data_IF_318308550315
#
_entry.id   IF_318308550315
#
_cell.length_a   1.000
_cell.length_b   1.000
_cell.length_c   1.000
_cell.angle_alpha   90.00
_cell.angle_beta   90.00
_cell.angle_gamma   90.00
#
_symmetry.space_group_name_H-M   'P 1'
#
loop_
_entity.id
_entity.type
_entity.pdbx_description
1 polymer ?
#
# COMPACT_ATOMS: atom_id res chain seq x y z
N UNK A 1 23.59 -13.12 0.91
CA UNK A 1 22.32 -12.98 -0.01
C UNK A 1 21.55 -13.30 -0.17
N UNK A 2 20.58 -12.70 -0.15
CA UNK A 2 18.75 -12.44 -0.34
C UNK A 2 18.18 -13.81 -1.06
N UNK A 3 18.09 -14.75 0.12
CA UNK A 3 16.89 -16.01 -0.28
C UNK A 3 15.83 -15.69 0.07
N UNK A 4 14.74 -16.42 -0.89
CA UNK A 4 13.61 -16.59 -0.61
C UNK A 4 13.20 -17.95 -0.19
N UNK A 5 13.12 -18.46 0.72
CA UNK A 5 12.26 -19.54 1.88
C UNK A 5 10.43 -19.75 1.78
N UNK A 6 10.44 -20.72 0.69
CA UNK A 6 8.89 -21.59 1.35
C UNK A 6 8.84 -22.11 1.93
N UNK A 7 7.74 -22.58 2.93
CA UNK A 7 7.24 -23.70 4.10
C UNK A 7 7.14 -25.09 3.14
N UNK A 8 7.90 -26.31 3.55
CA UNK A 8 7.71 -27.31 2.84
C UNK A 8 6.63 -27.89 3.44
N UNK A 9 5.95 -29.18 2.67
CA UNK A 9 4.93 -29.90 3.34
C UNK A 9 5.11 -30.49 4.91
N UNK A 10 6.59 -30.36 5.65
CA UNK A 10 6.61 -30.80 6.93
C UNK A 10 6.54 -29.51 7.76
N UNK A 11 6.97 -28.12 7.28
CA UNK A 11 6.75 -26.81 7.64
C UNK A 11 5.01 -26.25 8.14
N UNK A 12 4.21 -26.32 6.81
CA UNK A 12 2.94 -26.61 6.69
C UNK A 12 2.42 -27.47 7.57
N UNK A 13 2.59 -29.30 8.03
CA UNK A 13 2.14 -30.25 9.00
C UNK A 13 2.41 -29.29 10.25
N UNK A 14 3.78 -28.78 10.59
CA UNK A 14 4.14 -28.48 12.08
C UNK A 14 3.29 -27.54 12.24
N UNK A 15 2.76 -26.13 11.69
CA UNK A 15 1.80 -25.33 11.84
C UNK A 15 0.59 -25.77 12.02
N UNK A 16 0.32 -26.68 11.27
CA UNK A 16 -1.24 -27.09 11.73
C UNK A 16 -1.32 -27.85 13.16
N UNK A 17 -0.55 -29.25 13.62
CA UNK A 17 -0.62 -29.90 14.75
C UNK A 17 0.37 -29.85 15.89
N UNK A 18 1.80 -28.73 15.64
CA UNK A 18 2.33 -28.30 16.48
C UNK A 18 3.19 -30.01 17.03
N UNK A 19 3.00 -31.16 16.12
CA UNK A 19 3.90 -32.03 16.36
C UNK A 19 5.56 -32.16 17.07
N UNK A 20 6.33 -31.14 16.58
CA UNK A 20 7.29 -30.97 16.91
C UNK A 20 8.05 -29.55 18.23
N UNK A 21 6.91 -29.42 18.34
CA UNK A 21 6.67 -28.38 19.47
C UNK A 21 7.96 -27.26 19.63
N UNK A 22 7.97 -26.64 18.06
CA UNK A 22 8.63 -25.81 18.25
C UNK A 22 9.10 -24.48 19.48
N UNK A 23 10.00 -23.74 19.56
CA UNK A 23 10.05 -22.50 20.08
C UNK A 23 9.19 -21.22 19.38
N UNK A 24 8.67 -20.99 20.51
CA UNK A 24 7.13 -20.00 19.81
C UNK A 24 8.09 -18.89 18.94
N UNK A 25 9.66 -18.68 19.11
CA UNK A 25 9.74 -17.38 18.53
C UNK A 25 10.38 -18.20 16.78
N UNK A 26 10.23 -19.42 16.57
CA UNK A 26 11.09 -20.20 15.60
C UNK A 26 9.67 -20.36 14.60
N UNK A 27 8.95 -20.76 15.48
CA UNK A 27 7.64 -21.09 15.44
C UNK A 27 6.50 -20.07 14.08
N UNK A 28 6.59 -18.46 14.74
CA UNK A 28 6.61 -17.06 14.59
C UNK A 28 7.44 -17.45 13.27
N UNK A 29 8.46 -17.39 13.11
CA UNK A 29 9.11 -17.13 11.94
C UNK A 29 8.94 -17.96 11.11
N UNK A 30 8.72 -19.69 11.02
CA UNK A 30 7.93 -20.48 10.12
C UNK A 30 6.45 -19.94 9.65
N UNK A 31 5.78 -18.96 10.49
CA UNK A 31 4.13 -19.07 9.63
C UNK A 31 4.68 -17.87 8.91
N UNK A 32 5.61 -16.86 9.14
CA UNK A 32 5.89 -15.44 7.78
C UNK A 32 6.83 -16.55 7.09
N UNK A 33 7.23 -17.07 6.96
CA UNK A 33 8.13 -17.62 5.93
C UNK A 33 6.99 -18.20 4.26
N UNK A 34 6.39 -16.79 3.69
CA UNK A 34 5.61 -17.01 2.63
C UNK A 34 6.02 -16.75 0.99
N UNK A 35 7.17 -17.00 1.29
CA UNK A 35 8.20 -17.27 -0.20
C UNK A 35 8.01 -15.80 -0.78
N UNK A 36 7.47 -14.86 -0.15
CA UNK A 36 7.54 -12.74 -0.75
C UNK A 36 8.63 -12.42 0.28
N UNK A 37 8.59 -12.72 1.45
CA UNK A 37 10.02 -12.22 1.84
C UNK A 37 11.04 -12.59 1.54
N UNK A 38 12.50 -11.94 1.66
CA UNK A 38 13.65 -12.56 1.56
C UNK A 38 14.41 -12.99 2.95
N UNK A 39 15.39 -13.77 3.09
CA UNK A 39 16.50 -13.45 4.16
C UNK A 39 16.88 -12.50 5.14
N UNK A 40 16.83 -11.02 4.44
CA UNK A 40 17.52 -9.80 4.81
C UNK A 40 15.82 -9.50 5.76
N UNK A 41 15.21 -9.37 4.81
CA UNK A 41 13.54 -8.73 5.50
C UNK A 41 12.75 -9.68 6.82
N UNK A 42 12.75 -11.12 6.62
CA UNK A 42 12.92 -12.42 7.54
C UNK A 42 13.44 -11.67 9.22
N UNK A 43 14.74 -11.36 8.65
CA UNK A 43 16.36 -11.16 10.20
C UNK A 43 15.85 -9.80 10.42
N UNK A 44 15.41 -9.24 9.73
CA UNK A 44 15.19 -8.05 10.59
C UNK A 44 13.55 -8.02 11.72
N UNK A 45 12.76 -8.77 11.49
CA UNK A 45 11.87 -9.44 12.47
C UNK A 45 12.74 -10.18 13.91
N UNK A 46 13.60 -10.28 13.49
CA UNK A 46 13.86 -11.36 14.54
C UNK A 46 14.20 -10.65 15.99
N UNK A 47 14.21 -9.81 16.21
CA UNK A 47 14.56 -9.04 17.54
C UNK A 47 13.18 -8.71 17.90
N UNK A 48 12.10 -8.44 17.14
CA UNK A 48 11.00 -8.07 17.59
C UNK A 48 10.21 -9.05 18.32
N UNK A 49 10.18 -10.45 17.69
CA UNK A 49 9.97 -11.80 17.98
C UNK A 49 10.90 -12.47 18.75
N UNK A 50 12.26 -11.80 19.66
CA UNK A 50 12.98 -12.90 20.28
C UNK A 50 13.33 -14.03 19.80
N UNK A 51 13.64 -14.31 18.17
CA UNK A 51 14.20 -15.25 17.56
C UNK A 51 15.49 -15.42 17.43
N UNK A 52 16.10 -16.63 17.67
CA UNK A 52 17.47 -16.48 17.69
C UNK A 52 18.11 -15.97 16.26
N UNK A 53 19.34 -16.07 15.90
CA UNK A 53 19.71 -15.39 15.30
C UNK A 53 20.23 -15.90 13.81
N UNK A 54 20.00 -17.65 14.26
CA UNK A 54 20.38 -18.55 13.25
C UNK A 54 18.85 -19.58 13.10
N UNK A 55 17.65 -18.76 13.64
CA UNK A 55 16.64 -19.25 13.57
C UNK A 55 16.04 -19.93 11.75
N UNK A 56 16.45 -19.15 10.99
CA UNK A 56 16.32 -19.44 9.28
C UNK A 56 17.17 -20.87 9.18
N UNK A 57 18.23 -20.74 9.95
CA UNK A 57 19.60 -22.10 10.00
C UNK A 57 18.70 -23.21 10.40
N UNK A 58 18.08 -22.87 11.32
CA UNK A 58 17.30 -24.09 12.19
C UNK A 58 16.28 -24.41 11.66
N UNK A 59 15.37 -23.52 10.67
CA UNK A 59 14.15 -24.11 10.27
C UNK A 59 14.62 -24.79 9.10
N UNK A 60 15.67 -24.53 8.13
CA UNK A 60 15.98 -25.20 7.12
C UNK A 60 16.98 -26.42 7.74
N UNK A 61 17.94 -26.93 8.38
CA UNK A 61 17.83 -27.90 9.26
C UNK A 61 17.31 -28.64 9.88
N UNK A 62 15.78 -28.52 10.33
CA UNK A 62 14.64 -29.22 10.27
C UNK A 62 13.59 -29.72 9.13
N UNK A 63 14.15 -29.01 8.02
CA UNK A 63 13.47 -29.25 6.24
C UNK A 63 12.17 -28.63 6.86
N UNK A 64 11.93 -27.20 7.76
CA UNK A 64 10.76 -26.88 7.64
C UNK A 64 10.32 -25.96 6.43
N UNK A 65 11.29 -25.28 5.91
CA UNK A 65 11.29 -24.39 4.85
C UNK A 65 12.70 -24.84 3.83
N UNK A 66 12.53 -24.31 2.73
CA UNK A 66 13.55 -25.08 1.51
C UNK A 66 13.77 -23.29 1.02
N UNK A 67 14.92 -23.27 0.46
CA UNK A 67 15.41 -22.20 -0.51
C UNK A 67 14.44 -22.55 -1.62
N UNK A 68 13.77 -21.42 -2.02
CA UNK A 68 13.04 -21.71 -3.23
C UNK A 68 13.28 -20.25 -4.35
N UNK A 69 14.82 -19.46 -4.02
CA UNK A 69 15.00 -18.44 -4.95
C UNK A 69 15.85 -17.50 -4.37
N UNK A 70 16.68 -17.13 -5.39
CA UNK A 70 17.86 -16.59 -4.76
C UNK A 70 19.27 -16.81 -5.38
N UNK A 71 19.22 -16.55 -6.83
CA UNK A 71 20.83 -15.85 -7.42
C UNK A 71 20.10 -14.56 -8.03
N UNK A 72 20.84 -13.79 -7.87
CA UNK A 72 20.99 -12.10 -8.70
C UNK A 72 21.42 -12.58 -10.01
N UNK A 73 21.24 -13.86 -10.33
CA UNK A 73 22.31 -13.61 -11.73
C UNK A 73 21.04 -12.83 -12.64
N UNK A 74 21.35 -12.46 -13.32
CA UNK A 74 20.79 -11.64 -14.19
C UNK A 74 20.09 -12.29 -15.61
N UNK A 75 18.80 -12.66 -15.25
CA UNK A 75 18.32 -13.33 -16.37
C UNK A 75 18.43 -13.30 -18.03
N UNK A 76 18.89 -13.68 -18.42
CA UNK A 76 18.96 -13.19 -20.20
C UNK A 76 17.44 -12.99 -20.70
N UNK A 77 17.50 -11.58 -21.00
CA UNK A 77 16.35 -11.24 -21.57
C UNK A 77 15.81 -11.70 -22.58
N UNK A 78 15.33 -12.94 -22.28
CA UNK A 78 14.89 -13.59 -23.46
C UNK A 78 13.43 -13.08 -24.12
N UNK A 79 13.53 -12.43 -25.57
CA UNK A 79 12.59 -10.71 -25.86
C UNK A 79 11.01 -12.00 -26.59
N UNK A 80 10.49 -11.66 -25.04
CA UNK A 80 9.13 -12.54 -25.26
C UNK A 80 8.15 -11.91 -26.24
N UNK A 81 8.21 -10.45 -26.92
CA UNK A 81 7.61 -9.97 -27.58
C UNK A 81 8.17 -10.36 -28.96
N UNK A 82 9.38 -10.79 -29.47
CA UNK A 82 9.92 -11.03 -30.42
C UNK A 82 9.10 -12.04 -32.02
N UNK A 83 8.46 -10.94 -32.83
CA UNK A 83 7.68 -11.60 -34.03
C UNK A 83 6.13 -11.59 -33.39
N UNK A 84 5.63 -10.98 -32.22
CA UNK A 84 4.82 -10.89 -30.95
C UNK A 84 4.36 -9.20 -31.11
N UNK A 85 5.04 -8.78 -30.90
CA UNK A 85 4.87 -7.38 -30.40
C UNK A 85 3.68 -6.28 -30.56
N UNK A 86 2.62 -7.01 -31.48
CA UNK A 86 1.39 -6.36 -31.97
C UNK A 86 0.30 -7.44 -31.54
N UNK A 87 0.69 -8.62 -30.78
CA UNK A 87 -0.11 -9.54 -30.92
C UNK A 87 -0.90 -8.81 -29.34
N UNK A 88 -2.61 -8.64 -29.59
CA UNK A 88 -3.30 -8.50 -28.40
C UNK A 88 -3.38 -9.24 -27.49
N UNK A 89 -3.28 -10.92 -27.25
CA UNK A 89 -3.66 -11.57 -26.37
C UNK A 89 -2.30 -11.45 -25.68
N UNK A 90 -1.10 -10.94 -26.24
CA UNK A 90 0.06 -11.10 -25.28
C UNK A 90 0.50 -10.15 -24.76
N UNK A 91 0.03 -8.54 -25.44
CA UNK A 91 -0.40 -7.50 -24.45
C UNK A 91 -1.09 -7.81 -23.49
N UNK A 92 -2.47 -8.24 -23.11
CA UNK A 92 -3.20 -8.13 -22.41
C UNK A 92 -2.85 -9.11 -21.23
N UNK A 93 -2.17 -10.06 -21.70
CA UNK A 93 -1.77 -10.94 -20.35
C UNK A 93 -0.25 -10.31 -19.69
N UNK A 94 0.55 -9.06 -20.54
CA UNK A 94 1.56 -8.59 -20.24
C UNK A 94 0.71 -7.77 -19.06
N UNK A 95 0.21 -6.81 -19.48
CA UNK A 95 -0.90 -5.48 -18.86
C UNK A 95 -1.43 -5.98 -17.46
N UNK A 96 -2.05 -7.64 -17.34
CA UNK A 96 -2.51 -7.91 -16.11
C UNK A 96 -1.16 -8.56 -15.47
N UNK A 97 -0.14 -9.10 -15.54
CA UNK A 97 1.00 -9.39 -14.92
C UNK A 97 1.25 -8.22 -14.42
N UNK A 98 1.47 -7.32 -15.10
CA UNK A 98 2.28 -5.73 -14.95
C UNK A 98 1.36 -4.85 -14.18
N UNK A 99 -0.11 -4.97 -14.27
CA UNK A 99 -0.77 -4.16 -13.24
C UNK A 99 -1.02 -5.23 -12.02
N UNK A 100 -1.03 -6.42 -11.89
CA UNK A 100 -1.22 -6.62 -10.21
C UNK A 100 0.15 -6.90 -9.87
N UNK A 101 1.29 -6.84 -9.96
CA UNK A 101 2.46 -6.70 -9.60
C UNK A 101 2.84 -5.52 -8.72
N UNK A 102 2.44 -4.30 -9.63
CA UNK A 102 1.95 -3.05 -9.14
C UNK A 102 1.47 -2.95 -8.01
N UNK A 103 0.52 -3.92 -7.94
CA UNK A 103 -0.65 -3.77 -6.87
C UNK A 103 -0.17 -4.25 -5.77
N UNK A 104 0.16 -5.51 -6.04
CA UNK A 104 0.65 -6.58 -4.56
C UNK A 104 1.92 -6.28 -3.83
N UNK A 105 2.94 -5.44 -5.10
CA UNK A 105 4.18 -5.36 -4.45
C UNK A 105 4.84 -3.63 -4.10
N UNK A 106 3.88 -2.94 -4.83
CA UNK A 106 4.58 -1.36 -4.87
C UNK A 106 3.00 -0.86 -4.37
N UNK A 107 1.73 -0.63 -4.36
CA UNK A 107 1.01 -0.30 -3.68
C UNK A 107 1.04 1.38 -4.65
N UNK A 108 0.70 2.35 -3.69
CA UNK A 108 0.64 3.73 -3.78
C UNK A 108 1.74 4.40 -4.49
N UNK A 109 3.17 3.38 -3.90
CA UNK A 109 4.59 3.53 -4.65
C UNK A 109 4.91 3.76 -6.32
N UNK A 110 3.94 2.47 -6.49
CA UNK A 110 3.40 2.02 -8.03
C UNK A 110 2.98 3.24 -8.97
N UNK A 111 2.23 4.33 -8.38
CA UNK A 111 1.35 5.14 -9.47
C UNK A 111 2.30 5.43 -10.26
N UNK A 112 3.43 5.89 -10.51
CA UNK A 112 3.85 6.24 -11.53
C UNK A 112 4.27 5.34 -12.42
N UNK A 113 4.55 4.60 -12.06
CA UNK A 113 4.62 2.90 -13.09
C UNK A 113 3.97 2.33 -13.89
N UNK A 114 2.07 2.37 -12.68
CA UNK A 114 0.90 2.08 -13.37
C UNK A 114 0.30 3.00 -14.68
N UNK A 115 0.65 4.45 -14.42
CA UNK A 115 0.49 5.50 -15.47
C UNK A 115 0.94 5.69 -16.44
N UNK A 116 2.82 4.72 -16.58
CA UNK A 116 3.98 4.20 -17.78
C UNK A 116 2.76 2.97 -18.02
N UNK A 117 2.07 2.07 -17.31
CA UNK A 117 1.57 0.92 -17.86
C UNK A 117 0.33 1.03 -18.92
N UNK A 118 0.04 1.96 -18.18
CA UNK A 118 -1.45 2.76 -19.25
C UNK A 118 -1.30 3.34 -20.06
N UNK A 119 0.11 3.93 -20.64
CA UNK A 119 0.67 4.84 -21.61
C UNK A 119 1.02 3.83 -22.71
N UNK A 120 1.28 2.22 -22.14
CA UNK A 120 1.68 1.57 -23.26
C UNK A 120 0.60 0.68 -24.52
N UNK A 121 1.06 1.31 -25.74
CA UNK A 121 -0.12 0.74 -26.63
C UNK A 121 0.14 -0.79 -27.33
N UNK A 122 1.14 -1.41 -26.90
CA UNK A 122 1.46 -2.73 -27.59
C UNK A 122 2.56 -3.50 -26.71
N UNK A 123 2.77 -4.82 -27.29
CA UNK A 123 3.69 -6.11 -25.64
C UNK A 123 5.10 -5.15 -25.96
N UNK A 124 5.63 -5.07 -26.70
CA UNK A 124 6.87 -4.22 -27.06
C UNK A 124 7.11 -3.53 -25.71
N UNK A 125 5.89 -2.12 -25.90
CA UNK A 125 6.52 -0.78 -24.99
C UNK A 125 6.06 -1.57 -23.42
N UNK A 126 5.26 -2.76 -23.25
CA UNK A 126 5.26 -3.40 -22.05
C UNK A 126 6.11 -3.93 -21.40
N UNK A 127 7.43 -5.02 -22.16
CA UNK A 127 8.28 -5.45 -22.17
C UNK A 127 9.60 -4.69 -22.12
N UNK A 128 9.37 -3.18 -22.47
CA UNK A 128 10.60 -2.19 -22.09
C UNK A 128 10.56 -1.44 -21.21
N UNK A 129 9.28 -1.52 -20.71
CA UNK A 129 8.84 -0.92 -19.01
C UNK A 129 9.11 -1.84 -18.02
N UNK A 130 9.17 -3.42 -18.25
CA UNK A 130 9.63 -4.63 -17.19
C UNK A 130 11.04 -4.40 -16.33
N UNK A 131 12.26 -3.66 -16.63
CA UNK A 131 13.28 -3.32 -16.22
C UNK A 131 13.22 -2.54 -14.90
N UNK A 132 12.68 -1.27 -15.35
CA UNK A 132 12.14 -0.52 -14.43
C UNK A 132 11.41 -1.08 -12.95
N UNK A 133 10.15 -1.76 -13.78
CA UNK A 133 9.35 -2.26 -12.51
C UNK A 133 9.64 -3.07 -11.44
N UNK A 134 10.63 -3.89 -12.39
CA UNK A 134 11.51 -5.00 -11.71
C UNK A 134 12.76 -4.29 -10.44
N UNK A 135 13.05 -3.15 -11.16
CA UNK A 135 13.91 -2.52 -9.95
C UNK A 135 13.04 -1.97 -8.87
N UNK A 136 12.00 -1.59 -9.23
CA UNK A 136 11.49 -0.41 -8.23
C UNK A 136 10.57 -1.71 -7.67
N UNK A 137 10.02 -2.92 -7.69
CA UNK A 137 9.67 -4.36 -7.02
C UNK A 137 10.63 -4.65 -6.10
N UNK A 138 11.89 -4.88 -6.40
CA UNK A 138 13.14 -4.98 -6.27
C UNK A 138 13.80 -4.22 -4.65
N UNK A 139 13.22 -2.58 -4.86
CA UNK A 139 13.95 -2.19 -4.40
C UNK A 139 12.89 -1.80 -2.91
N UNK A 140 11.47 -2.19 -3.07
CA UNK A 140 10.34 -2.10 -2.53
C UNK A 140 9.80 -3.16 -1.26
N UNK A 141 10.62 -4.84 -2.53
CA UNK A 141 10.24 -5.62 -1.47
C UNK A 141 12.13 -6.29 -1.24
N UNK A 142 11.97 -7.07 -2.13
CA UNK A 142 13.23 -7.75 -2.65
C UNK A 142 14.06 -7.84 -3.57
N UNK A 143 15.34 -7.91 -4.40
CA UNK A 143 15.26 -8.49 -5.76
C UNK A 143 15.54 -9.42 -6.18
N UNK A 144 15.30 -10.55 -4.78
CA UNK A 144 14.87 -12.06 -5.18
C UNK A 144 13.41 -12.08 -5.86
N UNK A 145 12.71 -11.46 -5.17
CA UNK A 145 11.35 -11.47 -5.37
C UNK A 145 10.60 -10.92 -6.75
N UNK A 146 11.66 -10.18 -6.90
CA UNK A 146 11.04 -9.18 -8.30
C UNK A 146 12.00 -10.29 -9.45
N UNK A 147 12.82 -10.57 -9.65
CA UNK A 147 13.38 -11.47 -10.01
C UNK A 147 12.89 -13.14 -10.86
N UNK A 148 12.10 -13.61 -9.26
CA UNK A 148 11.68 -14.72 -9.41
C UNK A 148 9.78 -14.53 -9.90
N UNK A 149 9.55 -13.14 -9.64
CA UNK A 149 8.03 -12.84 -10.22
C UNK A 149 8.53 -13.22 -11.85
N UNK A 150 9.35 -12.42 -11.98
CA UNK A 150 9.35 -12.29 -14.01
C UNK A 150 9.65 -13.80 -14.25
N UNK A 151 10.23 -14.32 -13.74
CA UNK A 151 10.51 -15.20 -14.75
C UNK A 151 9.20 -16.41 -14.59
N UNK A 152 9.18 -16.33 -13.35
CA UNK A 152 7.23 -17.19 -13.48
C UNK A 152 6.18 -16.73 -14.61
N UNK A 153 5.98 -15.42 -14.14
CA UNK A 153 5.52 -14.70 -15.65
C UNK A 153 6.06 -15.13 -17.36
N UNK A 154 7.13 -15.00 -17.15
CA UNK A 154 7.70 -15.13 -18.55
C UNK A 154 7.62 -16.79 -19.25
N UNK A 155 7.78 -17.99 -18.18
CA UNK A 155 7.36 -19.23 -18.24
C UNK A 155 5.69 -19.56 -18.27
N UNK A 156 5.05 -18.93 -17.98
CA UNK A 156 3.03 -18.79 -18.21
C UNK A 156 3.34 -17.71 -19.41
N UNK A 157 3.52 -17.19 -20.11
CA UNK A 157 3.29 -17.02 -21.13
C UNK A 157 4.50 -17.32 -22.68
N UNK A 158 4.88 -18.18 -22.47
CA UNK A 158 5.74 -19.42 -23.08
C UNK A 158 4.37 -20.72 -23.23
N UNK A 159 3.78 -20.65 -22.12
CA UNK A 159 3.37 -22.08 -21.79
C UNK A 159 2.19 -22.23 -22.51
N UNK A 160 0.82 -20.44 -21.87
CA UNK A 160 0.05 -20.30 -21.95
C UNK A 160 -0.82 -19.98 -23.44
N UNK A 161 -0.54 -20.85 -24.54
CA UNK A 161 -0.67 -20.97 -25.70
C UNK A 161 -1.88 -21.66 -26.28
N UNK A 162 -2.26 -22.77 -24.95
CA UNK A 162 -3.78 -23.70 -25.58
C UNK A 162 -4.64 -23.51 -24.03
N UNK A 163 -5.33 -22.30 -23.70
CA UNK A 163 -6.23 -23.02 -23.29
C UNK A 163 -7.58 -21.48 -23.39
N UNK A 164 -8.57 -22.42 -23.38
CA UNK A 164 -9.84 -21.71 -24.40
C UNK A 164 -10.54 -20.66 -23.63
N UNK A 165 -10.70 -19.51 -24.26
CA UNK A 165 -11.95 -18.50 -23.83
C UNK A 165 -12.36 -18.60 -22.50
N UNK A 166 -11.56 -17.73 -21.70
CA UNK A 166 -12.31 -17.00 -20.90
C UNK A 166 -12.60 -15.41 -20.95
N UNK A 167 -14.32 -16.29 -20.33
CA UNK A 167 -15.64 -15.20 -20.87
C UNK A 167 -14.89 -13.34 -20.39
N UNK A 168 -15.57 -12.64 -21.56
CA UNK A 168 -15.39 -11.26 -20.88
C UNK A 168 -16.07 -11.33 -19.61
N UNK A 169 -15.86 -11.28 -18.68
CA UNK A 169 -16.78 -10.79 -17.55
C UNK A 169 -15.76 -9.60 -17.38
N UNK A 170 -16.61 -8.14 -17.85
CA UNK A 170 -16.41 -7.07 -17.31
C UNK A 170 -16.55 -6.73 -15.48
N UNK A 171 -16.06 -7.51 -15.24
CA UNK A 171 -15.96 -7.37 -13.37
C UNK A 171 -14.54 -7.00 -13.09
N UNK A 172 -14.62 -5.34 -13.35
CA UNK A 172 -13.46 -5.02 -12.85
C UNK A 172 -13.24 -4.86 -11.44
N UNK A 173 -12.86 -5.92 -10.75
CA UNK A 173 -12.11 -6.64 -9.12
C UNK A 173 -11.82 -5.38 -8.29
N UNK A 174 -11.10 -3.99 -8.99
CA UNK A 174 -10.89 -2.86 -8.47
C UNK A 174 -12.00 -2.01 -7.91
N UNK A 175 -12.93 -2.61 -7.36
CA UNK A 175 -14.35 -1.65 -7.24
C UNK A 175 -13.86 -1.17 -5.61
N UNK A 176 -13.80 -0.14 -5.78
CA UNK A 176 -13.58 1.13 -4.64
C UNK A 176 -14.81 1.76 -4.49
N UNK A 177 -15.85 1.39 -4.74
CA UNK A 177 -17.08 2.75 -5.18
C UNK A 177 -17.58 3.66 -4.00
N UNK A 178 -16.94 3.12 -2.70
CA UNK A 178 -16.96 4.29 -1.98
C UNK A 178 -15.89 5.08 -2.24
N UNK A 179 -14.64 4.92 -2.31
CA UNK A 179 -13.34 5.75 -2.68
C UNK A 179 -13.60 6.74 -3.97
N UNK A 180 -14.16 5.89 -4.94
CA UNK A 180 -14.63 6.62 -6.12
C UNK A 180 -15.78 7.48 -6.04
N UNK A 181 -16.43 7.28 -5.04
CA UNK A 181 -17.88 8.35 -4.92
C UNK A 181 -17.30 9.28 -4.13
N UNK A 182 -16.76 8.99 -3.03
CA UNK A 182 -15.69 10.59 -2.35
C UNK A 182 -15.10 11.45 -3.40
N UNK A 183 -14.12 11.13 -4.38
CA UNK A 183 -13.19 11.23 -5.33
C UNK A 183 -14.18 12.11 -6.40
N UNK A 184 -15.35 11.48 -6.65
CA UNK A 184 -16.24 12.20 -7.86
C UNK A 184 -17.04 13.60 -7.30
N UNK A 185 -17.60 13.63 -5.60
CA UNK A 185 -18.02 14.14 -4.58
C UNK A 185 -16.85 15.77 -5.14
N UNK A 186 -15.54 15.41 -4.89
CA UNK A 186 -14.49 16.48 -4.32
C UNK A 186 -14.08 16.74 -5.88
N UNK A 187 -14.25 16.07 -6.66
CA UNK A 187 -13.48 16.81 -8.39
C UNK A 187 -14.04 17.99 -8.64
N UNK A 188 -15.67 18.56 -8.60
CA UNK A 188 -16.17 19.76 -9.01
C UNK A 188 -15.44 20.92 -8.26
N UNK A 189 -15.45 20.48 -6.72
CA UNK A 189 -14.95 21.34 -6.02
C UNK A 189 -13.05 21.83 -5.92
N UNK A 190 -12.47 21.02 -6.91
CA UNK A 190 -11.34 20.83 -7.04
C UNK A 190 -10.59 20.73 -7.92
N UNK A 191 -11.06 20.63 -9.28
CA UNK A 191 -11.42 20.24 -10.40
C UNK A 191 -9.43 20.63 -10.42
N UNK A 192 -8.64 20.10 -11.62
CA UNK A 192 -7.54 20.07 -12.30
C UNK A 192 -6.32 20.21 -10.98
N UNK A 193 -6.87 19.52 -9.25
CA UNK A 193 -6.17 20.12 -8.45
C UNK A 193 -5.43 18.11 -8.13
N UNK A 194 -4.45 17.63 -8.08
CA UNK A 194 -4.36 16.36 -7.02
C UNK A 194 -3.96 16.64 -6.17
N UNK A 195 -4.63 15.97 -4.64
CA UNK A 195 -4.53 16.67 -3.70
C UNK A 195 -3.09 15.42 -2.95
N UNK A 196 -3.11 16.21 -1.51
CA UNK A 196 -1.84 15.33 -0.88
C UNK A 196 -2.82 14.37 -0.02
N UNK A 197 -2.58 13.21 -0.38
CA UNK A 197 -3.07 12.04 0.74
C UNK A 197 -2.33 11.52 1.41
N UNK A 198 -2.45 10.80 2.37
CA UNK A 198 -1.97 10.48 3.61
C UNK A 198 -2.33 9.17 3.94
N UNK A 199 -2.36 7.63 3.94
CA UNK A 199 -2.75 6.53 3.74
C UNK A 199 -2.40 5.93 5.19
N UNK A 200 -2.54 5.25 5.83
CA UNK A 200 -1.88 4.22 6.67
C UNK A 200 -1.42 3.24 6.54
N UNK A 201 -0.31 2.80 6.91
CA UNK A 201 0.51 1.97 6.44
C UNK A 201 -0.05 0.67 6.92
N UNK A 202 -1.02 0.22 7.37
CA UNK A 202 -1.46 -1.13 7.77
C UNK A 202 -2.86 -0.62 8.10
N UNK A 203 -3.82 -1.15 7.15
CA UNK A 203 -5.19 -0.82 7.19
C UNK A 203 -5.90 -1.20 8.45
N UNK A 204 -7.06 -0.84 9.02
CA UNK A 204 -7.82 -1.31 10.65
C UNK A 204 -8.45 -3.05 9.98
N UNK A 205 -9.10 -3.29 8.74
CA UNK A 205 -9.17 -4.51 8.45
C UNK A 205 -8.48 -5.55 8.10
N UNK A 206 -7.11 -5.43 8.54
CA UNK A 206 -6.12 -6.11 8.17
C UNK A 206 -4.73 -6.00 10.14
N UNK A 207 -5.63 -5.66 11.08
CA UNK A 207 -5.18 -5.23 12.34
C UNK A 207 -4.33 -4.19 12.42
N UNK A 208 -4.61 -3.03 11.25
CA UNK A 208 -4.02 -1.93 11.52
C UNK A 208 -4.68 -1.26 13.06
N UNK A 209 -3.41 -0.22 13.41
CA UNK A 209 -4.24 0.67 14.79
C UNK A 209 -4.73 1.92 14.42
N UNK A 210 -4.79 2.61 13.32
CA UNK A 210 -5.19 3.52 12.46
C UNK A 210 -6.42 3.33 12.40
N UNK A 211 -7.97 3.85 12.44
CA UNK A 211 -9.02 3.34 11.83
C UNK A 211 -9.09 3.84 10.91
N UNK A 212 -8.87 4.99 10.39
CA UNK A 212 -9.09 5.71 8.76
C UNK A 212 -7.66 4.77 7.72
N UNK A 213 -8.60 4.65 6.97
CA UNK A 213 -7.97 4.02 5.59
C UNK A 213 -6.98 5.40 5.23
N UNK A 214 -7.44 6.82 4.86
CA UNK A 214 -6.39 8.29 4.78
C UNK A 214 -6.70 9.51 5.05
N UNK A 215 -6.34 9.89 4.69
CA UNK A 215 -6.68 11.78 4.25
C UNK A 215 -6.34 12.35 3.24
N UNK A 216 -7.20 13.26 2.18
CA UNK A 216 -6.93 13.88 1.58
C UNK A 216 -6.59 14.99 1.73
N UNK A 217 -6.09 16.08 1.68
CA UNK A 217 -5.40 17.38 1.53
C UNK A 217 -5.52 18.36 0.54
N UNK A 218 -6.40 19.21 0.35
CA UNK A 218 -6.88 19.99 -0.83
C UNK A 218 -6.16 21.43 -0.47
N UNK A 219 -6.23 22.17 -1.54
CA UNK A 219 -5.85 23.86 -0.92
C UNK A 219 -7.39 23.94 -2.07
N UNK A 220 -8.09 25.51 -1.04
CA UNK A 220 -8.84 25.88 -1.76
C UNK A 220 -9.07 27.89 -1.12
N UNK A 221 -9.00 28.40 -1.88
CA UNK A 221 -8.68 29.96 -2.20
C UNK A 221 -9.98 30.68 -1.64
N UNK A 222 -11.12 30.16 -1.32
CA UNK A 222 -12.35 30.96 -1.02
C UNK A 222 -13.43 29.62 0.09
N UNK A 223 -13.80 30.48 0.97
CA UNK A 223 -13.81 32.40 1.31
C UNK A 223 -12.66 32.42 1.57
N UNK A 224 -11.66 32.13 2.21
CA UNK A 224 -10.32 32.44 2.54
C UNK A 224 -9.30 31.50 2.21
N UNK A 225 -8.11 31.69 1.73
CA UNK A 225 -7.05 30.46 1.63
C UNK A 225 -6.99 29.39 2.52
N UNK A 226 -7.53 28.55 2.46
CA UNK A 226 -7.21 27.47 3.53
C UNK A 226 -6.96 26.08 2.86
N UNK A 227 -6.08 24.98 3.91
CA UNK A 227 -6.35 23.72 3.70
C UNK A 227 -7.84 22.54 3.95
N UNK A 228 -7.64 21.92 2.85
CA UNK A 228 -9.44 21.54 2.92
C UNK A 228 -8.48 19.45 3.28
N UNK A 229 -9.21 19.48 4.55
CA UNK A 229 -8.80 17.74 4.77
C UNK A 229 -9.85 16.98 5.03
N UNK A 230 -9.70 15.82 4.14
CA UNK A 230 -11.02 14.79 4.00
C UNK A 230 -10.56 13.47 4.25
N UNK A 231 -11.23 12.77 5.16
CA UNK A 231 -10.76 11.67 5.75
C UNK A 231 -11.63 10.64 4.60
N UNK A 232 -10.82 9.22 4.68
CA UNK A 232 -11.70 8.16 3.86
C UNK A 232 -11.28 6.77 5.46
N UNK A 233 -12.55 6.12 5.48
CA UNK A 233 -12.85 4.95 6.02
C UNK A 233 -13.74 5.23 7.36
N UNK A 234 -14.19 6.28 7.51
CA UNK A 234 -15.94 6.26 8.37
C UNK A 234 -17.35 5.71 7.24
N UNK A 235 -16.95 5.62 5.76
CA UNK A 235 -17.99 4.38 5.13
C UNK A 235 -17.24 3.86 4.74
N UNK A 236 -17.96 2.89 3.72
CA UNK A 236 -17.62 1.23 3.13
C UNK A 236 -16.66 1.74 2.19
N UNK A 237 -15.64 2.34 2.05
CA UNK A 237 -14.47 2.24 1.01
C UNK A 237 -14.45 1.24 -0.57
N UNK A 238 -14.93 0.01 0.14
CA UNK A 238 -14.49 -1.20 -0.52
C UNK A 238 -15.61 -1.74 -0.96
N UNK A 239 -15.75 -3.22 -1.24
CA UNK A 239 -17.43 -3.62 -1.51
C UNK A 239 -18.23 -3.49 0.12
N UNK A 240 -19.35 -3.69 -0.30
CA UNK A 240 -20.64 -3.67 1.03
C UNK A 240 -20.39 -4.34 2.02
N UNK A 241 -20.02 -4.40 3.31
CA UNK A 241 -20.19 -5.11 4.40
C UNK A 241 -21.11 -5.12 5.15
N UNK A 242 -22.54 -4.09 4.82
CA UNK A 242 -23.42 -3.78 5.71
C UNK A 242 -24.54 -4.43 4.62
N UNK A 243 -25.70 -4.95 5.19
CA UNK A 243 -26.63 -5.70 4.29
C UNK A 243 -27.59 -4.60 3.95
N UNK A 244 -27.82 -3.30 4.33
CA UNK A 244 -28.23 -2.16 4.14
C UNK A 244 -27.94 -1.52 3.11
N UNK A 245 -28.60 -1.36 1.93
CA UNK A 245 -28.37 -1.05 0.45
C UNK A 245 -27.89 0.56 0.75
N UNK A 246 -28.64 1.59 1.69
CA UNK A 246 -28.81 2.80 1.44
C UNK A 246 -27.94 3.24 2.71
N UNK A 247 -27.72 2.42 3.70
CA UNK A 247 -26.20 3.17 4.43
C UNK A 247 -25.04 2.49 3.87
N UNK A 248 -23.56 3.46 4.89
CA UNK A 248 -22.13 3.21 4.31
C UNK A 248 -21.63 3.17 5.46
N UNK A 249 -21.17 2.41 6.12
CA UNK A 249 -20.50 2.55 6.95
C UNK A 249 -20.98 3.62 8.16
N UNK A 250 -20.13 3.94 8.72
CA UNK A 250 -21.08 5.00 9.82
C UNK A 250 -21.89 6.03 9.19
N UNK A 251 -22.07 5.93 7.87
CA UNK A 251 -22.82 7.08 6.66
C UNK A 251 -22.09 8.66 6.65
N UNK A 252 -20.98 8.99 6.69
CA UNK A 252 -19.62 10.18 6.96
C UNK A 252 -18.46 10.02 6.48
N UNK A 253 -17.93 10.86 6.46
CA UNK A 253 -16.38 11.54 6.11
C UNK A 253 -16.56 12.29 6.96
N UNK A 254 -15.35 12.41 7.51
CA UNK A 254 -14.93 14.07 8.73
C UNK A 254 -14.35 14.86 7.41
N UNK A 255 -14.28 15.62 7.33
CA UNK A 255 -13.74 17.26 7.04
C UNK A 255 -13.38 18.30 8.09
N UNK A 256 -11.91 18.84 7.57
CA UNK A 256 -11.14 19.64 8.64
C UNK A 256 -10.71 21.36 7.43
N UNK A 257 -10.95 22.16 8.12
CA UNK A 257 -10.42 23.39 6.77
C UNK A 257 -9.29 24.57 7.84
N UNK A 258 -8.23 24.46 7.73
CA UNK A 258 -7.26 24.99 7.96
C UNK A 258 -6.53 26.19 7.79
N UNK A 259 -7.18 27.73 8.13
CA UNK A 259 -6.71 28.48 6.93
C UNK A 259 -5.16 29.07 7.11
N UNK A 260 -5.32 29.52 5.82
CA UNK A 260 -3.54 29.70 5.85
C UNK A 260 -3.50 30.75 6.49
N UNK A 261 -2.32 31.38 7.40
CA UNK A 261 -1.41 32.58 7.91
C UNK A 261 -1.00 33.16 6.67
N UNK A 262 -1.53 34.73 6.94
CA UNK A 262 -0.66 35.60 5.99
C UNK A 262 0.54 35.57 7.37
N UNK A 263 1.80 35.89 7.59
CA UNK A 263 2.60 36.13 7.89
C UNK A 263 3.08 37.46 7.24
N UNK A 264 3.05 38.62 8.10
CA UNK A 264 3.40 40.03 7.17
C UNK A 264 4.74 40.10 6.96
N UNK A 265 5.45 39.98 6.08
CA UNK A 265 6.41 40.07 5.71
C UNK A 265 7.08 38.46 4.54
N UNK A 266 6.12 37.71 4.24
CA UNK A 266 6.15 37.04 2.87
C UNK A 266 5.69 37.90 1.83
N UNK A 267 5.92 38.64 1.04
CA UNK A 267 5.46 39.24 -0.56
C UNK A 267 6.00 38.31 -1.15
N UNK A 268 5.18 37.75 -2.38
CA UNK A 268 5.12 36.78 -3.29
C UNK A 268 4.85 35.09 -3.00
N UNK A 269 3.95 34.42 -2.90
CA UNK A 269 3.89 33.87 -4.54
C UNK A 269 2.18 33.99 -5.02
N UNK A 270 1.36 34.90 -5.83
CA UNK A 270 0.52 34.48 -6.65
C UNK A 270 1.73 33.81 -8.24
N UNK A 271 1.75 32.61 -7.71
CA UNK A 271 2.28 31.77 -8.87
C UNK A 271 1.64 30.31 -9.05
N UNK A 272 1.41 29.41 -9.43
CA UNK A 272 1.52 28.06 -9.92
C UNK A 272 3.16 27.50 -9.56
N UNK A 273 3.28 26.83 -8.42
CA UNK A 273 3.79 25.20 -8.78
C UNK A 273 4.95 25.38 -7.01
N UNK A 274 4.13 23.67 -6.58
CA UNK A 274 5.20 22.89 -6.41
C UNK A 274 5.79 23.35 -4.82
N UNK A 275 5.51 21.93 -3.86
CA UNK A 275 5.95 21.74 -3.00
C UNK A 275 7.25 22.61 -2.23
N UNK A 276 7.28 22.83 -0.97
CA UNK A 276 7.82 22.63 0.24
C UNK A 276 7.72 23.30 1.80
N UNK A 277 6.46 23.44 1.85
CA UNK A 277 6.17 24.48 3.13
C UNK A 277 4.94 23.71 4.13
N UNK A 278 5.19 22.44 4.26
CA UNK A 278 4.35 21.99 5.95
C UNK A 278 4.61 21.31 6.31
N UNK A 279 3.96 21.25 7.90
CA UNK A 279 4.28 20.00 8.79
C UNK A 279 3.90 18.92 8.65
N UNK A 280 4.27 17.90 8.98
CA UNK A 280 3.69 16.62 8.98
C UNK A 280 2.74 16.72 9.96
N UNK A 281 1.43 16.19 10.12
CA UNK A 281 1.15 16.08 11.47
C UNK A 281 1.89 15.04 12.74
N UNK A 282 1.78 15.83 13.41
CA UNK A 282 2.77 15.08 14.86
C UNK A 282 1.50 14.39 15.45
N UNK A 283 2.08 12.85 15.46
CA UNK A 283 1.75 12.07 16.61
C UNK A 283 2.24 12.74 17.89
N UNK A 284 0.91 13.04 18.69
CA UNK A 284 1.35 13.36 20.05
C UNK A 284 1.93 11.91 20.79
N UNK A 285 2.74 11.41 20.94
CA UNK A 285 2.74 10.88 21.94
C UNK A 285 2.59 11.63 23.08
N UNK A 286 1.76 11.03 23.96
CA UNK A 286 1.92 10.91 25.94
C UNK A 286 3.11 10.55 26.01
N UNK A 287 3.70 11.45 26.43
CA UNK A 287 4.75 11.32 27.04
C UNK A 287 4.23 11.52 28.64
N UNK A 288 3.89 10.70 29.16
CA UNK A 288 3.90 10.59 30.88
C UNK A 288 5.39 10.85 31.38
N UNK A 289 5.56 12.12 31.78
CA UNK A 289 6.65 12.49 32.51
C UNK A 289 5.48 13.70 33.40
N UNK A 290 5.78 13.35 34.35
CA UNK A 290 4.97 14.13 36.12
C UNK A 290 5.86 15.43 36.05
N UNK A 291 4.99 16.96 35.58
CA UNK A 291 5.76 17.58 37.02
C UNK A 291 4.67 18.73 36.73
N UNK A 292 4.27 18.88 38.03
CA UNK A 292 3.47 19.92 38.90
C UNK A 292 2.88 21.55 38.08
N UNK A 293 1.65 21.52 38.23
CA UNK A 293 0.41 22.62 38.56
C UNK A 293 1.43 23.97 38.53
N UNK A 294 1.14 24.92 37.48
CA UNK A 294 0.93 26.13 38.49
C UNK A 294 -0.34 26.62 38.45
N UNK A 295 -0.44 27.05 39.02
CA UNK A 295 -1.84 28.03 39.86
C UNK A 295 -2.57 28.79 38.79
N UNK A 296 -4.11 28.63 39.03
CA UNK A 296 -5.70 29.41 38.48
C UNK A 296 -5.28 30.58 39.53
N UNK A 297 -5.28 31.74 38.87
CA UNK A 297 -5.82 32.43 39.74
C UNK A 297 -7.32 32.79 39.21
N UNK A 298 -8.20 33.42 41.08
CA UNK A 298 -9.42 33.31 40.90
C UNK A 298 -9.88 35.05 40.17
N UNK A 299 -11.09 34.60 39.36
CA UNK A 299 -11.90 35.99 39.59
C UNK A 299 -12.43 36.15 38.10
N UNK A 300 -12.95 35.90 37.35
CA UNK A 300 -14.07 36.50 36.90
C UNK A 300 -15.49 35.42 35.81
N UNK A 301 -16.51 35.90 36.68
CA UNK A 301 -17.43 34.94 35.81
C UNK A 301 -17.96 35.96 34.63
N UNK A 302 -18.31 35.05 33.91
CA UNK A 302 -19.43 35.56 33.00
C UNK A 302 -20.36 34.41 32.82
N UNK A 303 -21.71 34.36 32.60
CA UNK A 303 -22.76 33.87 33.13
C UNK A 303 -23.48 33.08 31.74
N UNK A 304 -23.87 31.82 31.82
CA UNK A 304 -24.61 31.16 30.98
C UNK A 304 -25.96 32.50 30.87
N UNK A 305 -25.93 32.41 28.86
CA UNK A 305 -27.02 32.46 28.46
C UNK A 305 -27.67 31.44 27.33
N UNK A 306 -28.38 30.57 27.74
CA UNK A 306 -29.36 29.83 26.96
C UNK A 306 -30.71 30.70 26.47
N UNK A 307 -30.76 30.64 24.85
CA UNK A 307 -31.68 30.79 24.21
C UNK A 307 -33.45 31.43 24.62
N UNK A 308 -33.94 32.11 23.54
CA UNK A 308 -34.97 32.20 22.93
C UNK A 308 -36.02 33.33 22.98
N UNK A 309 -36.22 33.87 21.54
CA UNK A 309 -37.09 33.78 20.47
C UNK A 309 -37.06 34.32 19.60
#
# INVERSE_FOLDING_TARGET
MALLHAKTAAGRQEIEDRGRRLPAALRSILLMVDGHRDDNELRGLFEGLRAPPDALEQLVAQGLIEAIGGSADAVPTRAISTGREQDPALYQQLYDAMREAVRRHLGLKGYFIQLKIERCTDALALERLCPELLAAVGKARSPALAQRWWQETQAALVNGGNEESRVQDDHDDTDTPGWDAINAALAPLYAGQEPRHYGTALPYTLGGQDPLDGISVYWADAPVPHWHYITYGFSELYAKEISDADASGYGFELTFRLAAVDEPGALCVRQRQRVRGWPPPQRQRSDRAGDRHPAVPPGLHCRSAVAGT
#
